data_IF_016909726835
#
_entry.id   IF_016909726835
#
_cell.length_a   1.000
_cell.length_b   1.000
_cell.length_c   1.000
_cell.angle_alpha   90.00
_cell.angle_beta   90.00
_cell.angle_gamma   90.00
#
_symmetry.space_group_name_H-M   'P 1'
#
loop_
_entity.id
_entity.type
_entity.pdbx_description
1 polymer ?
#
# COMPACT_ATOMS: atom_id res chain seq x y z
N UNK A 1 13.87 10.89 -12.21
CA UNK A 1 14.87 10.01 -12.27
C UNK A 1 16.19 10.45 -13.19
N UNK A 2 16.31 10.60 -13.97
CA UNK A 2 17.64 10.63 -14.82
C UNK A 2 18.55 11.88 -14.43
N UNK A 3 17.71 13.12 -13.93
CA UNK A 3 17.73 14.14 -12.88
C UNK A 3 18.77 14.06 -11.93
N UNK A 4 17.82 13.39 -11.15
CA UNK A 4 18.25 12.55 -10.27
C UNK A 4 19.51 11.70 -9.97
N UNK A 5 19.60 10.64 -10.50
CA UNK A 5 20.93 10.27 -10.87
C UNK A 5 21.83 11.23 -11.92
N UNK A 6 21.45 12.10 -11.89
CA UNK A 6 22.84 12.81 -12.31
C UNK A 6 23.30 13.77 -11.34
N UNK A 7 22.74 13.68 -10.45
CA UNK A 7 23.02 14.22 -9.08
C UNK A 7 22.26 15.76 -8.65
N UNK A 8 21.00 15.60 -9.71
CA UNK A 8 20.07 17.00 -9.37
C UNK A 8 19.28 16.57 -8.51
N UNK A 9 19.23 17.40 -7.02
CA UNK A 9 18.52 17.16 -5.72
C UNK A 9 17.20 17.12 -5.56
N UNK A 10 17.04 18.80 -6.68
CA UNK A 10 15.81 19.04 -6.68
C UNK A 10 14.75 17.76 -7.72
N UNK A 11 15.20 17.01 -7.85
CA UNK A 11 14.19 16.36 -8.55
C UNK A 11 13.92 15.19 -8.31
N UNK A 12 14.41 15.25 -6.83
CA UNK A 12 13.92 14.50 -5.86
C UNK A 12 12.32 15.08 -5.32
N UNK A 13 12.28 16.28 -4.59
CA UNK A 13 11.65 17.49 -4.37
C UNK A 13 9.98 17.03 -5.65
N UNK A 14 10.18 17.23 -6.65
CA UNK A 14 9.45 16.75 -8.01
C UNK A 14 8.80 15.49 -7.75
N UNK A 15 9.72 14.40 -7.55
CA UNK A 15 9.09 13.19 -7.31
C UNK A 15 7.92 13.24 -6.08
N UNK A 16 8.72 13.68 -5.22
CA UNK A 16 8.07 13.77 -3.87
C UNK A 16 6.39 14.18 -4.05
N UNK A 17 6.50 15.60 -4.46
CA UNK A 17 5.44 16.67 -4.74
C UNK A 17 4.07 15.44 -5.69
N UNK A 18 4.43 14.50 -6.40
CA UNK A 18 3.62 13.64 -7.76
C UNK A 18 3.68 12.62 -6.37
N UNK A 19 3.92 12.01 -6.05
CA UNK A 19 3.94 10.42 -5.26
C UNK A 19 3.70 10.43 -4.09
N UNK A 20 3.59 11.41 -3.10
CA UNK A 20 3.81 11.18 -1.52
C UNK A 20 2.44 10.91 -1.49
N UNK A 21 1.22 11.52 -2.04
CA UNK A 21 -0.03 11.35 -1.87
C UNK A 21 -0.28 9.45 -2.00
N UNK A 22 -0.03 9.43 -3.23
CA UNK A 22 -0.32 7.84 -3.65
C UNK A 22 0.20 6.79 -3.16
N UNK A 23 1.71 7.38 -2.35
CA UNK A 23 2.52 6.24 -1.43
C UNK A 23 1.99 6.18 -0.31
N UNK A 24 1.13 7.28 0.76
CA UNK A 24 1.04 6.88 1.44
C UNK A 24 -0.70 6.18 1.37
N UNK A 25 -1.31 6.68 0.84
CA UNK A 25 -2.34 5.83 0.78
C UNK A 25 -2.38 4.92 0.62
N UNK A 26 -1.24 4.12 -0.24
CA UNK A 26 -1.37 2.74 -0.16
C UNK A 26 -0.74 2.14 1.18
N UNK A 27 0.51 2.49 1.51
CA UNK A 27 0.62 2.45 2.88
C UNK A 27 -0.14 2.24 3.77
N UNK A 28 -1.20 3.49 3.87
CA UNK A 28 -2.11 3.75 4.95
C UNK A 28 -2.72 2.44 4.82
N UNK A 29 -3.89 2.30 3.64
CA UNK A 29 -3.99 0.76 3.60
C UNK A 29 -3.76 -0.27 3.87
N UNK A 30 -2.49 -0.36 3.81
CA UNK A 30 -1.60 -1.81 4.15
C UNK A 30 -1.58 -2.09 5.60
N UNK A 31 -0.75 -0.44 6.40
CA UNK A 31 -0.45 -0.65 7.46
C UNK A 31 -1.64 -0.24 8.67
N UNK A 32 -2.54 0.58 8.57
CA UNK A 32 -3.77 0.29 9.21
C UNK A 32 -3.55 1.87 9.99
N UNK A 33 -1.99 2.66 10.35
CA UNK A 33 -1.93 3.26 11.13
C UNK A 33 -0.85 4.06 10.76
N UNK A 34 -1.62 5.87 10.73
CA UNK A 34 -1.08 7.06 10.43
C UNK A 34 -0.24 7.33 10.50
N UNK A 35 0.47 7.22 11.77
CA UNK A 35 1.80 7.38 12.02
C UNK A 35 3.07 6.70 11.76
N UNK A 36 2.69 5.38 11.93
CA UNK A 36 3.44 4.22 11.27
C UNK A 36 3.51 5.02 9.61
N UNK A 37 2.85 4.96 9.03
CA UNK A 37 2.53 5.08 7.19
C UNK A 37 3.71 6.00 7.18
N UNK A 38 3.34 7.41 7.65
CA UNK A 38 4.08 8.63 7.35
C UNK A 38 6.14 8.27 7.07
N UNK A 39 6.11 7.39 8.52
CA UNK A 39 7.42 7.31 8.82
C UNK A 39 7.62 5.80 7.49
N UNK A 40 7.20 5.25 7.09
CA UNK A 40 7.42 4.52 6.19
C UNK A 40 7.70 4.95 4.52
N UNK A 41 6.32 5.92 4.40
CA UNK A 41 6.57 6.79 3.39
C UNK A 41 8.08 7.74 3.35
N UNK A 42 8.23 8.52 3.86
CA UNK A 42 9.74 9.12 4.29
C UNK A 42 11.12 7.98 4.18
N UNK A 43 10.75 6.75 4.78
CA UNK A 43 11.61 5.90 4.42
C UNK A 43 11.69 5.61 3.31
N UNK A 44 10.38 4.97 2.03
CA UNK A 44 10.59 4.91 0.79
C UNK A 44 11.26 5.49 -0.01
N UNK A 45 10.81 7.47 0.23
CA UNK A 45 11.93 7.90 -0.75
C UNK A 45 13.27 8.29 0.05
N UNK A 46 13.43 8.26 0.92
CA UNK A 46 15.10 7.97 1.36
C UNK A 46 15.97 6.94 0.55
N UNK A 47 15.36 5.54 0.95
CA UNK A 47 15.80 4.85 -0.02
C UNK A 47 15.24 4.73 -1.76
N UNK A 48 14.34 5.42 -2.07
CA UNK A 48 14.62 5.91 -3.80
C UNK A 48 15.58 7.12 -4.19
N UNK A 49 16.08 7.43 -2.71
CA UNK A 49 17.35 8.51 -2.88
C UNK A 49 18.75 7.65 -2.91
N UNK A 50 19.03 7.04 -2.46
CA UNK A 50 20.44 6.03 -1.71
C UNK A 50 20.38 5.17 -2.86
N UNK A 51 19.08 4.36 -3.45
CA UNK A 51 19.20 3.40 -4.73
C UNK A 51 19.00 3.91 -5.87
N UNK A 52 19.05 4.93 -5.85
CA UNK A 52 18.43 5.85 -7.46
C UNK A 52 19.61 5.35 -9.23
N UNK A 53 20.74 4.98 -8.45
CA UNK A 53 21.68 4.36 -9.54
C UNK A 53 21.32 2.97 -9.60
N UNK A 54 20.47 2.44 -9.27
CA UNK A 54 20.17 0.88 -9.21
C UNK A 54 18.39 0.73 -9.90
N UNK A 55 17.95 1.97 -9.99
CA UNK A 55 16.59 2.24 -10.95
C UNK A 55 16.84 1.83 -12.69
N UNK A 56 15.76 1.11 -13.36
CA UNK A 56 15.88 0.66 -14.01
C UNK A 56 14.95 1.16 -15.18
N UNK A 57 15.63 2.01 -16.11
CA UNK A 57 14.58 2.70 -17.04
C UNK A 57 13.47 2.27 -17.92
N UNK A 58 13.55 0.84 -17.95
CA UNK A 58 12.76 -0.03 -18.50
C UNK A 58 11.44 -0.66 -17.82
N UNK A 59 11.45 0.15 -16.19
CA UNK A 59 10.52 0.05 -15.29
C UNK A 59 9.79 1.58 -15.16
N UNK A 60 8.50 1.39 -14.83
CA UNK A 60 8.04 2.37 -14.27
C UNK A 60 8.37 3.00 -13.33
N UNK A 61 8.40 4.27 -12.87
CA UNK A 61 8.88 4.82 -11.54
C UNK A 61 8.02 3.92 -10.40
N UNK A 62 6.46 4.29 -10.68
CA UNK A 62 5.82 4.09 -9.46
C UNK A 62 5.96 2.47 -9.28
N UNK A 63 6.14 1.33 -10.09
CA UNK A 63 6.49 -0.22 -9.94
C UNK A 63 7.84 -0.08 -8.74
N UNK A 64 8.18 0.69 -9.73
CA UNK A 64 9.84 0.44 -8.76
C UNK A 64 9.39 1.14 -7.01
N UNK A 65 8.88 2.45 -6.94
CA UNK A 65 8.52 2.61 -5.80
C UNK A 65 7.55 2.17 -4.55
N UNK A 66 6.88 1.36 -5.39
CA UNK A 66 5.83 0.40 -4.84
C UNK A 66 6.60 -0.65 -4.06
N UNK A 67 7.24 -1.03 -5.19
CA UNK A 67 8.40 -2.34 -4.78
C UNK A 67 9.22 -2.07 -3.12
N UNK A 68 9.82 -1.05 -2.96
CA UNK A 68 10.09 -0.59 -2.07
C UNK A 68 9.45 -0.25 -0.95
N UNK A 69 8.34 0.25 -1.50
CA UNK A 69 7.02 0.83 -0.14
C UNK A 69 6.81 -1.22 0.15
N UNK A 70 6.23 -1.94 -0.65
CA UNK A 70 6.17 -2.83 -0.37
C UNK A 70 6.83 -3.90 0.97
N UNK A 71 7.91 -3.78 0.45
CA UNK A 71 8.98 -4.37 0.86
C UNK A 71 9.56 -3.57 2.77
N UNK A 72 8.99 -2.39 2.82
CA UNK A 72 9.22 -1.45 4.01
C UNK A 72 8.03 -2.13 4.88
N UNK A 73 6.67 -2.34 4.20
CA UNK A 73 4.95 -2.59 5.06
C UNK A 73 5.33 -4.18 5.73
N UNK A 74 6.30 -4.97 4.47
CA UNK A 74 6.32 -6.13 4.89
C UNK A 74 7.70 -6.16 6.40
N UNK A 75 8.65 -5.70 6.44
CA UNK A 75 9.10 -5.47 7.63
C UNK A 75 8.91 -5.09 8.45
N UNK A 76 7.72 -3.75 8.23
CA UNK A 76 6.90 -3.29 9.44
C UNK A 76 6.51 -4.54 9.90
N UNK A 77 5.56 -4.78 9.29
CA UNK A 77 4.21 -6.21 9.91
C UNK A 77 5.25 -6.78 10.41
N UNK A 78 6.34 -7.54 9.69
CA UNK A 78 7.11 -8.36 10.47
C UNK A 78 7.32 -8.33 12.28
N UNK A 79 8.13 -6.80 12.18
CA UNK A 79 8.47 -6.21 13.30
C UNK A 79 7.18 -6.37 14.17
N UNK A 80 6.41 -5.52 13.64
CA UNK A 80 5.15 -5.16 14.87
C UNK A 80 4.44 -6.78 15.49
N UNK A 81 4.61 -7.97 14.62
CA UNK A 81 4.05 -9.28 14.75
C UNK A 81 4.90 -9.35 16.68
N UNK A 82 6.43 -9.35 16.01
CA UNK A 82 7.57 -10.01 17.26
C UNK A 82 7.55 -8.89 18.41
N UNK A 83 7.12 -7.61 18.68
CA UNK A 83 6.98 -6.53 19.52
C UNK A 83 5.37 -6.21 19.55
N UNK A 84 4.89 -7.02 20.36
CA UNK A 84 3.47 -6.20 20.27
C UNK A 84 3.47 -5.13 21.75
N UNK A 85 3.40 -4.15 20.98
CA UNK A 85 3.29 -2.96 21.93
C UNK A 85 1.81 -2.94 21.98
N UNK A 86 1.35 -2.99 23.60
CA UNK A 86 -0.17 -2.17 23.84
C UNK A 86 0.09 -0.60 23.58
N UNK A 87 -0.21 -0.31 22.33
CA UNK A 87 -0.58 1.02 21.83
C UNK A 87 -1.88 1.45 22.98
N UNK A 88 -2.03 2.23 23.82
CA UNK A 88 -2.70 2.86 24.23
C UNK A 88 -3.46 3.77 24.04
N UNK A 89 -2.86 4.51 22.80
CA UNK A 89 -3.76 6.03 22.00
C UNK A 89 -4.08 5.45 20.75
N UNK A 90 -4.29 3.96 19.72
CA UNK A 90 -4.53 4.20 18.73
C UNK A 90 -6.10 4.10 18.26
N UNK A 91 -6.91 4.99 18.91
CA UNK A 91 -8.54 4.86 18.98
C UNK A 91 -8.92 5.82 18.61
N UNK A 92 -8.53 7.38 19.49
CA UNK A 92 -9.33 8.35 19.92
C UNK A 92 -8.33 9.30 18.65
N UNK A 93 -9.17 9.60 17.64
CA UNK A 93 -8.88 10.73 16.70
C UNK A 93 -7.97 10.94 15.53
N UNK A 94 -7.64 9.06 15.18
CA UNK A 94 -6.96 8.68 14.20
C UNK A 94 -8.26 8.17 12.82
N UNK A 95 -9.19 7.79 13.15
CA UNK A 95 -10.58 7.53 12.00
C UNK A 95 -10.95 8.86 11.67
N UNK A 96 -10.61 9.88 11.80
CA UNK A 96 -11.39 11.08 10.99
C UNK A 96 -10.00 11.97 10.19
N UNK A 97 -8.37 11.28 10.59
CA UNK A 97 -7.78 11.91 9.43
C UNK A 97 -7.41 10.61 9.37
N UNK A 98 -7.94 9.44 8.97
CA UNK A 98 -7.47 7.68 7.97
C UNK A 98 -8.28 8.11 7.03
N UNK A 99 -9.80 8.52 7.14
CA UNK A 99 -10.80 8.74 6.57
C UNK A 99 -11.00 9.79 6.06
N UNK A 100 -10.64 11.09 6.28
CA UNK A 100 -9.98 12.40 5.50
C UNK A 100 -9.35 12.08 4.77
N UNK A 101 -7.84 11.91 5.15
CA UNK A 101 -6.72 11.51 3.64
C UNK A 101 -7.05 10.59 2.70
N UNK A 102 -8.14 9.35 3.13
CA UNK A 102 -8.54 8.60 2.02
C UNK A 102 -9.09 9.49 1.10
N UNK A 103 -10.59 10.14 1.79
CA UNK A 103 -11.47 11.21 0.96
C UNK A 103 -10.69 12.22 -0.09
N UNK A 104 -9.91 12.37 0.34
CA UNK A 104 -8.64 13.19 -0.33
C UNK A 104 -7.91 12.61 -1.46
N UNK A 105 -7.57 11.57 -1.35
CA UNK A 105 -7.06 11.15 -2.73
C UNK A 105 -7.73 10.00 -3.33
N UNK A 106 -9.29 10.38 -3.25
CA UNK A 106 -10.44 9.25 -3.71
C UNK A 106 -10.69 10.54 -4.90
N UNK A 107 -10.70 11.38 -5.23
CA UNK A 107 -11.21 12.27 -6.03
C UNK A 107 -12.60 11.26 -7.15
N UNK A 108 -12.13 10.01 -7.73
CA UNK A 108 -12.46 9.49 -8.61
C UNK A 108 -13.23 7.75 -8.54
N UNK A 109 -13.20 7.44 -7.21
CA UNK A 109 -13.74 5.90 -6.92
C UNK A 109 -15.00 5.55 -6.02
N UNK A 110 -16.02 5.70 -6.91
CA UNK A 110 -16.92 4.83 -6.20
C UNK A 110 -17.35 3.87 -5.04
N UNK A 111 -15.98 3.23 -4.69
CA UNK A 111 -15.31 2.67 -3.26
C UNK A 111 -15.92 3.11 -1.74
N UNK A 112 -15.33 4.38 -1.94
CA UNK A 112 -15.53 5.31 -0.57
C UNK A 112 -16.82 5.14 0.40
N UNK A 113 -17.99 5.16 -0.86
CA UNK A 113 -19.80 4.73 -0.28
C UNK A 113 -19.25 3.80 -0.07
N UNK A 114 -18.99 2.61 -0.66
CA UNK A 114 -18.37 0.93 0.42
C UNK A 114 -17.42 1.27 1.52
N UNK A 115 -16.74 2.06 1.71
CA UNK A 115 -16.09 2.05 3.07
C UNK A 115 -16.77 2.66 4.49
N UNK A 116 -17.92 3.74 4.14
CA UNK A 116 -18.39 4.16 4.95
C UNK A 116 -19.77 3.35 5.08
N UNK A 117 -20.26 2.10 5.17
CA UNK A 117 -21.18 1.35 4.90
C UNK A 117 -20.47 -0.02 6.14
N UNK A 118 -21.73 -0.77 6.82
CA UNK A 118 -21.07 -2.03 7.66
C UNK A 118 -20.26 -2.86 6.87
N UNK A 119 -20.73 -3.33 5.60
CA UNK A 119 -20.06 -4.39 4.46
C UNK A 119 -18.47 -3.59 4.34
N UNK A 120 -18.76 -2.44 4.12
CA UNK A 120 -17.36 -2.15 3.53
C UNK A 120 -16.28 -1.88 5.08
N UNK A 121 -16.83 -1.85 6.03
CA UNK A 121 -15.35 -1.74 7.53
C UNK A 121 -15.51 -3.48 7.20
N UNK A 122 -16.18 -4.24 6.91
CA UNK A 122 -15.92 -5.84 6.92
C UNK A 122 -15.04 -6.18 6.61
N UNK A 123 -15.16 -5.59 5.22
CA UNK A 123 -14.20 -5.88 4.07
C UNK A 123 -13.07 -5.69 4.35
N UNK A 124 -12.65 -4.12 5.05
CA UNK A 124 -11.55 -3.57 5.25
C UNK A 124 -10.70 -4.68 6.49
N UNK A 125 -11.34 -5.02 7.36
CA UNK A 125 -10.86 -6.05 8.48
C UNK A 125 -10.29 -7.14 7.98
N UNK A 126 -11.43 -8.30 7.14
CA UNK A 126 -10.94 -9.27 6.57
C UNK A 126 -9.67 -9.33 5.32
N UNK A 127 -9.51 -8.16 4.79
CA UNK A 127 -8.26 -7.19 4.27
C UNK A 127 -6.88 -7.42 5.23
N UNK A 128 -7.25 -6.87 6.18
CA UNK A 128 -6.09 -6.67 7.18
C UNK A 128 -5.55 -7.73 7.79
N UNK A 129 -6.45 -9.26 7.51
CA UNK A 129 -6.32 -10.37 8.35
C UNK A 129 -5.76 -11.45 6.79
N UNK A 130 -5.54 -10.58 5.64
CA UNK A 130 -4.48 -11.86 4.91
C UNK A 130 -3.57 -11.66 5.04
N UNK A 131 -2.72 -12.64 4.48
CA UNK A 131 -1.21 -12.79 4.31
C UNK A 131 -0.82 -11.89 3.53
N UNK A 132 0.79 -11.37 3.99
CA UNK A 132 1.00 -9.99 3.18
C UNK A 132 1.01 -10.10 1.76
N UNK A 133 1.28 -11.41 1.13
CA UNK A 133 1.49 -11.55 -0.86
C UNK A 133 -0.07 -11.51 -1.63
N UNK A 134 -0.86 -12.08 -0.15
CA UNK A 134 -2.69 -11.84 -0.91
C UNK A 134 -2.67 -10.42 -0.42
N UNK A 135 -2.31 -9.59 0.71
CA UNK A 135 -3.37 -8.45 0.68
C UNK A 135 -2.16 -7.10 0.33
N UNK A 136 -1.10 -7.29 -0.36
CA UNK A 136 -0.48 -6.50 -1.10
C UNK A 136 -1.23 -6.84 -2.60
N UNK A 137 -1.78 -8.13 -2.75
CA UNK A 137 -1.70 -7.95 -3.92
C UNK A 137 -3.69 -7.63 -4.53
N UNK A 138 -4.23 -7.31 -3.65
CA UNK A 138 -5.46 -7.52 -3.50
C UNK A 138 -5.58 -5.53 -3.56
N UNK A 139 -4.41 -4.67 -2.42
CA UNK A 139 -4.48 -3.16 -2.38
C UNK A 139 -4.14 -2.52 -3.71
N UNK A 140 -2.68 -3.38 -4.37
CA UNK A 140 -2.14 -2.98 -5.51
C UNK A 140 -3.48 -3.36 -6.65
N UNK A 141 -4.50 -3.78 -6.49
CA UNK A 141 -5.12 -4.33 -8.14
C UNK A 141 -6.18 -3.51 -7.76
N UNK A 142 -7.00 -2.82 -6.34
CA UNK A 142 -8.36 -2.72 -6.16
C UNK A 142 -8.48 -1.46 -5.91
N UNK A 143 -6.89 -0.64 -5.24
CA UNK A 143 -6.61 0.58 -5.51
C UNK A 143 -5.94 1.41 -6.31
N UNK A 144 -5.05 0.57 -6.75
CA UNK A 144 -3.69 1.18 -7.64
C UNK A 144 -4.04 1.02 -9.30
N UNK A 145 -5.09 0.19 -9.51
CA UNK A 145 -5.16 -0.40 -10.75
C UNK A 145 -4.31 -0.99 -11.61
N UNK A 146 -3.33 -1.34 -11.10
CA UNK A 146 -2.09 -2.42 -11.79
C UNK A 146 -2.41 -3.33 -12.16
N UNK A 147 -2.28 -3.59 -13.35
CA UNK A 147 -1.85 -4.46 -14.37
C UNK A 147 -1.34 -6.09 -13.49
N UNK A 148 -2.01 -7.23 -13.90
CA UNK A 148 -1.28 -8.15 -13.26
C UNK A 148 0.38 -8.48 -13.60
N UNK A 149 0.99 -7.79 -14.59
CA UNK A 149 2.30 -7.54 -14.90
C UNK A 149 3.05 -6.16 -14.28
N UNK A 150 2.67 -5.63 -13.65
CA UNK A 150 3.25 -4.46 -12.84
C UNK A 150 3.17 -5.13 -11.32
N UNK A 151 1.70 -6.09 -10.59
CA UNK A 151 2.22 -6.41 -9.92
C UNK A 151 2.91 -7.72 -9.32
N UNK A 152 2.97 -8.51 -10.70
CA UNK A 152 4.04 -9.45 -10.78
C UNK A 152 5.81 -8.76 -10.38
N UNK A 153 6.05 -7.92 -10.71
CA UNK A 153 7.12 -7.46 -10.69
C UNK A 153 7.33 -6.53 -8.93
N UNK A 154 6.41 -6.40 -8.27
CA UNK A 154 6.36 -5.47 -7.20
C UNK A 154 6.41 -6.86 -6.30
N UNK A 155 5.80 -7.76 -6.67
CA UNK A 155 5.63 -8.87 -5.49
C UNK A 155 6.98 -10.33 -6.03
N UNK A 156 8.02 -10.10 -7.01
CA UNK A 156 8.36 -11.04 -7.23
C UNK A 156 8.26 -12.00 -7.94
N UNK A 157 6.87 -12.15 -8.52
CA UNK A 157 6.36 -13.48 -8.96
C UNK A 157 5.91 -13.29 -10.11
N UNK A 158 5.10 -14.42 -11.11
CA UNK A 158 4.76 -14.26 -12.15
C UNK A 158 3.73 -13.61 -12.41
N UNK A 159 3.00 -13.07 -13.21
CA UNK A 159 1.08 -12.54 -13.43
C UNK A 159 0.10 -13.94 -13.18
N UNK A 160 0.80 -14.97 -13.60
CA UNK A 160 -0.40 -16.11 -13.10
C UNK A 160 -0.12 -16.60 -11.57
N UNK A 161 0.86 -16.29 -11.19
CA UNK A 161 0.76 -16.38 -9.61
C UNK A 161 -0.40 -14.93 -8.98
N UNK A 162 -0.16 -14.09 -9.30
CA UNK A 162 -1.13 -12.80 -9.20
C UNK A 162 -2.40 -13.46 -9.61
N UNK A 163 -2.91 -13.57 -10.62
CA UNK A 163 -4.26 -13.97 -10.57
C UNK A 163 -4.39 -15.00 -9.30
N UNK A 164 -3.97 -16.18 -8.92
CA UNK A 164 -3.94 -16.87 -8.39
C UNK A 164 -4.55 -16.80 -6.94
N UNK A 165 -3.10 -15.49 -6.44
CA UNK A 165 -3.54 -14.88 -5.14
C UNK A 165 -5.18 -13.96 -5.11
N UNK A 166 -5.34 -12.88 -5.83
CA UNK A 166 -6.36 -12.31 -6.43
C UNK A 166 -7.74 -13.44 -6.17
N UNK A 167 -7.50 -14.58 -6.96
CA UNK A 167 -8.76 -15.78 -6.58
C UNK A 167 -8.82 -15.94 -5.42
N UNK A 168 -7.90 -16.91 -4.41
CA UNK A 168 -7.92 -16.84 -3.42
C UNK A 168 -8.20 -15.82 -2.35
N UNK A 169 -8.01 -14.51 -2.87
CA UNK A 169 -8.53 -13.61 -1.93
C UNK A 169 -10.32 -13.58 -1.84
N UNK A 170 -11.02 -13.12 -3.44
CA UNK A 170 -12.40 -13.74 -3.71
C UNK A 170 -12.62 -14.63 -2.92
N UNK A 171 -12.27 -15.95 -2.81
CA UNK A 171 -12.45 -17.42 -2.24
C UNK A 171 -12.67 -16.81 -0.90
N UNK A 172 -11.35 -16.36 0.08
CA UNK A 172 -11.08 -15.91 1.63
C UNK A 172 -12.70 -14.96 1.79
N UNK A 173 -12.54 -13.91 1.13
CA UNK A 173 -13.21 -12.94 1.88
C UNK A 173 -14.73 -13.59 1.17
N UNK A 174 -15.14 -14.08 0.24
CA UNK A 174 -16.47 -14.74 -0.15
C UNK A 174 -17.17 -15.80 0.93
N UNK A 175 -16.17 -16.32 1.24
CA UNK A 175 -16.38 -17.33 2.62
C UNK A 175 -16.56 -16.97 4.20
N UNK A 176 -15.59 -15.71 3.98
CA UNK A 176 -15.83 -15.11 5.73
C UNK A 176 -16.96 -13.82 5.82
N UNK A 177 -17.49 -13.27 4.63
CA UNK A 177 -18.47 -12.49 4.07
C UNK A 177 -19.81 -13.41 4.20
N UNK A 178 -20.12 -14.69 3.58
CA UNK A 178 -21.10 -15.37 3.87
C UNK A 178 -21.27 -16.08 5.19
N UNK A 179 -20.51 -15.50 6.25
CA UNK A 179 -20.70 -16.47 7.61
C UNK A 179 -21.00 -15.49 8.78
N UNK A 180 -20.63 -13.68 7.95
CA UNK A 180 -21.40 -12.89 9.11
C UNK A 180 -22.54 -11.94 8.90
N UNK A 181 -23.30 -12.21 7.35
CA UNK A 181 -24.54 -11.75 6.52
C UNK A 181 -25.15 -13.06 6.90
#
# INVERSE_FOLDING_TARGET
MVRLIAGDDLALNELMERWQKPLLSFILRYVGNYADSIELAQETFVRVYHYRSRFNFKSKFSTWLLTIATNLCKHHARWRKRHPTISLNDTAGMDEKFDEYLSISSEEIPSDLAGRSELGKLVKEEIERLPHDLKTAVLLFAYDDLSYAEIAVILGCTPKAVETRLYRVRKLLAKRLAAIL
#
